data_IF_454773822789
#
_entry.id   IF_454773822789
#
_cell.length_a   1.000
_cell.length_b   1.000
_cell.length_c   1.000
_cell.angle_alpha   90.00
_cell.angle_beta   90.00
_cell.angle_gamma   90.00
#
_symmetry.space_group_name_H-M   'P 1'
#
loop_
_entity.id
_entity.type
_entity.pdbx_description
1 polymer ?
#
# COMPACT_ATOMS: atom_id res chain seq x y z
N UNK A 1 -6.80 6.74 -9.89
CA UNK A 1 -7.35 7.77 -10.48
C UNK A 1 -7.63 9.01 -9.68
N UNK A 2 -8.74 8.50 -8.45
CA UNK A 2 -8.46 9.94 -8.37
C UNK A 2 -7.78 10.49 -6.35
N UNK A 3 -7.47 9.28 -6.18
CA UNK A 3 -5.59 9.80 -5.55
C UNK A 3 -4.43 10.90 -6.04
N UNK A 4 -4.39 10.56 -7.33
CA UNK A 4 -3.46 11.16 -8.08
C UNK A 4 -4.05 12.77 -8.36
N UNK A 5 -5.57 12.40 -9.71
CA UNK A 5 -6.09 13.30 -9.99
C UNK A 5 -6.79 14.57 -8.95
N UNK A 6 -7.26 13.81 -7.87
CA UNK A 6 -8.15 14.96 -7.15
C UNK A 6 -7.06 15.43 -6.06
N UNK A 7 -6.69 13.99 -5.60
CA UNK A 7 -5.84 14.72 -3.73
C UNK A 7 -4.56 14.62 -3.97
N UNK A 8 -3.82 15.34 -5.47
CA UNK A 8 -2.36 15.16 -5.87
C UNK A 8 -1.88 13.97 -4.87
N UNK A 9 -2.25 13.02 -5.25
CA UNK A 9 -1.34 12.16 -4.35
C UNK A 9 -0.44 10.98 -4.97
N UNK A 10 0.94 10.98 -4.18
CA UNK A 10 1.58 10.09 -5.23
C UNK A 10 1.20 8.51 -4.78
N UNK A 11 1.81 7.67 -5.85
CA UNK A 11 0.84 6.41 -5.55
C UNK A 11 1.76 5.25 -6.67
N UNK A 12 1.78 4.27 -5.59
CA UNK A 12 2.93 2.74 -5.78
C UNK A 12 1.54 1.92 -5.97
N UNK A 13 1.48 1.87 -7.73
CA UNK A 13 1.05 0.58 -8.11
C UNK A 13 1.91 -0.95 -7.56
N UNK A 14 0.98 -1.94 -7.01
CA UNK A 14 1.32 -3.10 -6.50
C UNK A 14 0.59 -4.36 -6.93
N UNK A 15 1.16 -5.12 -8.08
CA UNK A 15 0.77 -6.30 -8.38
C UNK A 15 1.32 -7.27 -8.95
N UNK A 16 0.69 -8.10 -9.41
CA UNK A 16 1.90 -9.45 -9.92
C UNK A 16 2.32 -8.71 -11.21
N UNK A 17 3.62 -9.41 -11.43
CA UNK A 17 4.21 -8.76 -12.85
C UNK A 17 3.41 -9.42 -14.03
N UNK A 18 2.85 -10.01 -13.89
CA UNK A 18 2.42 -10.61 -15.42
C UNK A 18 0.83 -9.62 -15.65
N UNK A 19 -0.02 -9.03 -14.94
CA UNK A 19 -1.14 -8.25 -15.10
C UNK A 19 -0.53 -6.61 -15.29
N UNK A 20 0.82 -6.84 -14.93
CA UNK A 20 1.39 -5.22 -15.67
C UNK A 20 1.41 -4.98 -17.53
N UNK A 21 1.48 -6.50 -18.39
CA UNK A 21 1.43 -6.28 -19.73
C UNK A 21 -0.26 -6.10 -20.29
N UNK A 22 -1.23 -6.65 -19.40
CA UNK A 22 -2.67 -6.80 -19.24
C UNK A 22 -3.45 -5.04 -19.32
N UNK A 23 -2.22 -4.32 -18.69
CA UNK A 23 -2.28 -2.85 -18.24
C UNK A 23 -2.20 -2.16 -18.87
N UNK A 24 -2.90 -2.03 -20.38
CA UNK A 24 -1.89 -1.86 -21.76
C UNK A 24 -2.74 -0.19 -22.24
N UNK A 25 -3.03 0.30 -20.89
CA UNK A 25 -3.62 2.10 -20.76
C UNK A 25 -3.42 2.64 -20.11
N UNK A 26 -3.32 3.80 -20.05
CA UNK A 26 -3.08 5.74 -19.45
C UNK A 26 -3.20 4.92 -17.53
N UNK A 27 -1.75 4.26 -17.41
CA UNK A 27 -1.20 3.71 -15.81
C UNK A 27 -0.64 5.06 -15.24
N UNK A 28 -0.33 5.65 -15.88
CA UNK A 28 0.48 7.02 -15.51
C UNK A 28 -1.12 7.56 -15.10
N UNK A 29 -2.34 7.87 -15.04
CA UNK A 29 -3.37 8.44 -14.35
C UNK A 29 -3.70 7.48 -13.00
N UNK A 30 -3.38 6.35 -13.10
CA UNK A 30 -3.63 5.46 -11.79
C UNK A 30 -2.34 5.53 -10.76
N UNK A 31 -1.36 5.42 -11.30
CA UNK A 31 -0.06 5.66 -10.31
C UNK A 31 1.15 6.54 -11.07
N UNK A 32 1.75 6.33 -10.46
CA UNK A 32 3.48 7.05 -10.92
C UNK A 32 4.73 6.03 -11.34
N UNK A 33 4.24 4.76 -10.48
CA UNK A 33 5.53 4.06 -10.31
C UNK A 33 4.60 2.17 -10.44
N UNK A 34 4.84 1.84 -11.14
CA UNK A 34 4.48 0.01 -10.68
C UNK A 34 5.69 -0.64 -10.27
N UNK A 35 5.16 -1.50 -9.04
CA UNK A 35 6.34 -2.59 -8.79
C UNK A 35 5.54 -3.88 -8.73
N UNK A 36 6.29 -4.64 -9.18
CA UNK A 36 5.68 -5.61 -9.25
C UNK A 36 6.03 -6.63 -7.62
N UNK A 37 4.81 -7.16 -7.59
CA UNK A 37 4.90 -8.26 -6.19
C UNK A 37 6.04 -9.06 -6.21
N UNK A 38 6.74 -9.18 -5.21
CA UNK A 38 7.72 -10.49 -5.44
C UNK A 38 6.61 -12.06 -5.29
N UNK A 39 7.47 -12.95 -6.18
CA UNK A 39 6.73 -14.34 -6.16
C UNK A 39 6.83 -15.27 -4.82
N UNK A 40 8.21 -15.10 -4.98
CA UNK A 40 8.80 -15.44 -3.77
C UNK A 40 9.33 -14.56 -2.97
N UNK A 41 8.23 -14.64 -1.34
CA UNK A 41 8.40 -13.68 -0.44
C UNK A 41 9.74 -13.74 0.43
N UNK A 42 9.79 -15.06 0.43
CA UNK A 42 11.41 -15.57 1.98
C UNK A 42 12.49 -15.24 1.25
N UNK A 43 12.84 -15.15 -0.37
CA UNK A 43 14.09 -14.23 -1.06
C UNK A 43 13.61 -13.07 -1.43
N UNK A 44 12.53 -12.52 -1.99
CA UNK A 44 13.17 -11.56 -2.68
C UNK A 44 12.07 -10.13 -1.80
N UNK A 45 12.14 -10.35 -0.90
CA UNK A 45 11.43 -9.58 0.57
C UNK A 45 12.18 -8.36 0.62
N UNK A 46 13.14 -8.74 0.76
CA UNK A 46 14.31 -7.45 1.23
C UNK A 46 14.41 -6.98 0.02
N UNK A 47 14.41 -7.27 -0.86
CA UNK A 47 15.12 -6.52 -2.16
C UNK A 47 13.45 -5.60 -2.88
N UNK A 48 12.80 -6.46 -2.77
CA UNK A 48 11.26 -5.24 -3.14
C UNK A 48 11.14 -4.25 -2.29
N UNK A 49 11.19 -4.21 -0.40
CA UNK A 49 10.82 -3.43 0.28
C UNK A 49 12.09 -2.24 0.06
N UNK A 50 13.28 -2.31 -0.15
CA UNK A 50 14.69 -1.63 -0.15
C UNK A 50 14.06 -0.70 -1.59
N UNK A 51 13.75 -1.60 -2.72
CA UNK A 51 12.84 -0.54 -3.74
C UNK A 51 11.89 0.31 -3.41
N UNK A 52 10.84 -0.21 -2.75
CA UNK A 52 9.95 0.52 -2.12
C UNK A 52 9.76 1.60 -1.56
N UNK A 53 11.12 1.38 -0.28
CA UNK A 53 11.69 2.59 0.55
C UNK A 53 12.14 3.45 -0.20
N UNK A 54 13.50 3.35 -1.21
CA UNK A 54 14.16 4.07 -2.10
C UNK A 54 12.92 5.05 -2.78
N UNK A 55 12.35 4.39 -2.96
CA UNK A 55 11.47 5.40 -4.43
C UNK A 55 10.16 6.36 -3.78
N UNK A 56 9.89 6.08 -2.13
CA UNK A 56 9.42 7.11 -1.21
C UNK A 56 10.05 7.44 -0.54
N UNK A 57 11.14 7.80 -0.35
CA UNK A 57 11.91 8.95 -0.48
C UNK A 57 12.45 9.51 -1.45
N UNK A 58 12.40 8.81 -2.67
CA UNK A 58 12.85 9.68 -3.60
C UNK A 58 11.53 11.01 -4.23
N UNK A 59 10.03 10.16 -3.79
CA UNK A 59 8.85 11.23 -3.81
C UNK A 59 9.04 12.26 -3.00
N UNK A 60 9.25 12.66 -1.71
CA UNK A 60 9.57 13.17 -0.71
C UNK A 60 10.53 14.37 -0.47
N UNK A 61 11.33 13.85 -1.23
CA UNK A 61 12.54 15.15 -1.90
C UNK A 61 14.00 14.94 -0.59
N UNK A 62 14.84 15.35 -0.71
CA UNK A 62 16.01 14.95 -0.06
C UNK A 62 15.87 15.32 1.66
N UNK A 63 14.98 16.18 1.60
CA UNK A 63 14.78 16.94 3.11
C UNK A 63 14.27 16.45 3.86
N UNK A 64 13.67 15.21 3.68
CA UNK A 64 12.67 14.52 4.65
C UNK A 64 13.68 13.25 5.20
N UNK A 65 13.19 13.37 6.22
CA UNK A 65 13.80 11.96 7.13
C UNK A 65 13.48 10.47 6.21
N UNK A 66 14.01 9.75 5.94
CA UNK A 66 13.44 8.75 5.21
C UNK A 66 12.06 7.57 6.09
N UNK A 67 11.28 7.73 4.97
CA UNK A 67 9.95 7.35 5.34
C UNK A 67 9.08 6.46 4.02
N UNK A 68 8.66 5.65 4.44
CA UNK A 68 7.64 4.59 4.26
C UNK A 68 6.49 5.65 3.54
N UNK A 69 5.52 4.62 2.60
CA UNK A 69 4.20 5.30 2.65
C UNK A 69 3.15 5.90 3.76
N UNK A 70 2.74 7.12 3.07
CA UNK A 70 1.81 7.03 4.67
C UNK A 70 0.53 6.47 4.34
N UNK A 71 0.25 5.79 3.71
CA UNK A 71 -0.85 5.11 3.60
C UNK A 71 -1.06 3.84 2.72
N UNK A 72 -1.67 2.75 2.74
CA UNK A 72 -1.82 1.41 1.92
C UNK A 72 -2.83 1.17 1.64
N UNK A 73 -3.40 1.09 0.82
CA UNK A 73 -4.92 0.22 0.02
C UNK A 73 -4.67 -1.23 0.12
N UNK A 74 -5.01 -2.34 0.49
CA UNK A 74 -5.25 -3.45 0.15
C UNK A 74 -6.60 -3.06 -0.98
N UNK A 75 -6.54 -3.53 -2.13
CA UNK A 75 -7.91 -4.46 -3.14
C UNK A 75 -7.69 -5.22 -4.15
N UNK A 76 -7.00 -6.47 -3.01
CA UNK A 76 -6.83 -7.72 -3.68
C UNK A 76 -7.84 -8.47 -2.74
N UNK A 77 -7.82 -9.59 -3.36
CA UNK A 77 -8.63 -10.79 -2.27
C UNK A 77 -7.88 -12.04 -1.79
N UNK A 78 -6.03 -11.53 -2.69
CA UNK A 78 -5.28 -12.51 -2.38
C UNK A 78 -4.98 -12.86 -0.66
N UNK A 79 -4.34 -13.87 -0.16
CA UNK A 79 -3.80 -14.01 0.90
C UNK A 79 -2.76 -13.13 0.97
N UNK A 80 -1.84 -13.55 -0.37
CA UNK A 80 -0.23 -12.38 -0.15
C UNK A 80 -0.49 -11.40 -0.32
N UNK A 81 -1.28 -10.41 -0.23
CA UNK A 81 -1.48 -8.92 -0.28
C UNK A 81 -1.84 -8.29 1.08
N UNK A 82 -1.81 -9.22 2.22
CA UNK A 82 -2.02 -9.11 3.40
C UNK A 82 -0.64 -9.44 4.07
N UNK A 83 0.38 -9.82 3.37
CA UNK A 83 1.87 -9.93 3.90
C UNK A 83 2.21 -8.63 4.54
N UNK A 84 2.72 -8.64 5.98
CA UNK A 84 3.24 -7.46 6.28
C UNK A 84 2.92 -6.07 6.07
N UNK A 85 1.53 -5.97 5.86
CA UNK A 85 1.27 -4.55 5.51
C UNK A 85 1.81 -3.44 6.69
N UNK A 86 2.23 -3.64 8.01
CA UNK A 86 3.14 -2.90 8.93
C UNK A 86 4.21 -2.41 8.18
N UNK A 87 4.85 -2.86 7.32
CA UNK A 87 5.90 -2.45 6.81
C UNK A 87 5.87 -1.53 5.51
N UNK A 88 4.76 -1.29 4.77
CA UNK A 88 4.30 -0.96 4.07
C UNK A 88 4.42 0.75 4.11
N UNK A 89 4.08 0.79 5.08
CA UNK A 89 3.47 2.39 6.04
C UNK A 89 4.38 2.85 6.91
N UNK A 90 4.71 4.10 7.51
CA UNK A 90 6.13 4.89 7.89
C UNK A 90 4.49 4.87 9.37
N UNK A 91 5.98 5.71 10.49
CA UNK A 91 4.78 5.76 12.05
C UNK A 91 4.13 6.88 11.19
N UNK A 92 2.81 6.33 12.07
CA UNK A 92 1.38 7.29 11.94
C UNK A 92 0.64 6.69 10.90
N UNK A 93 1.36 5.62 10.29
CA UNK A 93 0.89 5.38 8.88
C UNK A 93 -0.52 4.85 9.17
N UNK A 94 -1.18 4.36 7.74
CA UNK A 94 -2.58 4.11 7.67
C UNK A 94 -3.11 2.55 6.88
N UNK A 95 -3.42 1.53 7.61
CA UNK A 95 -3.57 0.94 6.57
C UNK A 95 -5.08 0.42 6.13
N UNK A 96 -5.41 0.29 5.07
CA UNK A 96 -7.19 0.23 4.14
C UNK A 96 -7.58 -1.04 3.96
N UNK A 97 -7.91 -1.69 3.96
CA UNK A 97 -8.48 -3.08 3.32
C UNK A 97 -9.97 -2.64 2.89
N UNK A 98 -9.88 -2.91 1.46
CA UNK A 98 -11.38 -2.38 0.71
C UNK A 98 -12.15 -3.66 0.25
N UNK A 99 -11.09 -4.80 0.12
CA UNK A 99 -11.34 -6.17 -0.50
C UNK A 99 -11.26 -7.36 1.26
N UNK A 100 -12.15 -8.57 0.77
CA UNK A 100 -11.98 -9.56 1.77
C UNK A 100 -11.15 -10.48 1.62
N UNK A 101 -10.11 -10.82 1.98
CA UNK A 101 -9.15 -12.08 1.26
C UNK A 101 -10.50 -13.34 1.15
N UNK A 102 -10.28 -14.22 0.13
CA UNK A 102 -10.03 -15.56 -0.16
C UNK A 102 -10.38 -16.47 0.80
N UNK A 103 -11.20 -16.80 1.76
CA UNK A 103 -11.13 -17.64 3.23
C UNK A 103 -10.36 -17.54 4.22
N UNK A 104 -10.76 -18.22 5.33
CA UNK A 104 -9.51 -17.81 6.65
C UNK A 104 -8.61 -16.94 6.90
N UNK A 105 -8.34 -16.16 6.59
CA UNK A 105 -6.63 -15.35 5.77
C UNK A 105 -6.65 -14.78 7.62
N UNK A 106 -5.54 -15.05 8.61
CA UNK A 106 -5.08 -14.24 9.60
C UNK A 106 -3.85 -13.31 9.07
N UNK A 107 -4.03 -11.79 9.95
CA UNK A 107 -2.74 -11.15 9.95
C UNK A 107 -2.47 -10.93 11.35
N UNK A 108 -1.23 -11.59 11.14
CA UNK A 108 -0.42 -12.01 12.67
C UNK A 108 0.08 -10.42 12.51
N UNK A 109 0.18 -9.23 13.42
CA UNK A 109 0.77 -8.42 13.69
C UNK A 109 1.11 -8.39 15.35
N UNK A 110 3.09 -8.29 15.76
CA UNK A 110 3.12 -7.79 17.07
C UNK A 110 1.54 -6.70 17.53
N UNK A 111 1.07 -6.60 18.54
CA UNK A 111 0.31 -4.94 19.20
C UNK A 111 1.64 -4.43 19.37
N UNK A 112 2.91 -4.53 20.04
CA UNK A 112 3.55 -3.84 20.14
C UNK A 112 3.72 -2.28 18.99
N UNK A 113 4.04 -3.47 17.81
CA UNK A 113 4.84 -3.07 16.60
C UNK A 113 3.24 -1.95 16.18
N UNK A 114 1.85 -2.06 16.16
CA UNK A 114 1.00 -1.07 16.49
C UNK A 114 0.59 0.11 17.38
N UNK A 115 1.15 -0.30 18.22
CA UNK A 115 1.56 1.24 19.64
C UNK A 115 2.69 1.75 19.26
N UNK A 116 3.56 0.96 19.26
CA UNK A 116 4.90 2.17 18.91
C UNK A 116 5.34 3.05 17.75
N UNK A 117 4.42 2.54 16.48
CA UNK A 117 4.57 3.12 15.18
C UNK A 117 3.14 4.10 15.15
N UNK A 118 2.28 4.06 16.31
CA UNK A 118 0.98 4.68 15.70
C UNK A 118 0.22 3.85 14.72
N UNK A 119 0.69 3.08 14.65
CA UNK A 119 -0.86 2.20 13.07
C UNK A 119 -2.13 2.57 13.28
N UNK A 120 -2.77 2.78 11.90
CA UNK A 120 -4.14 2.48 12.06
C UNK A 120 -4.15 1.24 10.60
N UNK A 121 -5.05 0.57 11.06
CA UNK A 121 -5.69 -0.54 10.67
C UNK A 121 -7.42 -0.74 10.76
N UNK A 122 -7.65 -0.51 9.14
CA UNK A 122 -9.37 -0.13 8.76
C UNK A 122 -9.34 -0.66 7.52
N UNK A 123 -10.94 -2.25 7.93
CA UNK A 123 -11.75 -2.41 6.94
C UNK A 123 -12.71 -1.31 6.59
N UNK A 124 -12.82 -1.35 5.05
CA UNK A 124 -14.00 -0.52 4.16
C UNK A 124 -14.73 -0.79 3.62
N UNK A 125 -15.71 -1.55 3.38
CA UNK A 125 -17.20 -1.74 2.53
C UNK A 125 -17.91 -0.65 2.13
N UNK A 126 -18.42 -0.26 0.74
CA UNK A 126 -18.65 0.89 0.45
C UNK A 126 -19.02 1.87 0.63
N UNK A 127 -17.78 2.22 0.88
CA UNK A 127 -17.98 3.60 1.01
C UNK A 127 -17.17 4.56 2.17
N UNK A 128 -17.53 3.83 3.58
CA UNK A 128 -17.87 4.43 4.26
C UNK A 128 -18.22 5.45 4.71
N UNK A 129 -19.11 5.78 5.38
CA UNK A 129 -19.53 7.45 5.65
C UNK A 129 -19.12 8.36 6.30
N UNK A 130 -17.89 8.23 7.07
CA UNK A 130 -17.13 8.88 7.15
C UNK A 130 -16.38 9.92 6.89
N UNK A 131 -16.20 9.73 5.32
CA UNK A 131 -15.18 10.44 4.77
C UNK A 131 -16.15 11.03 3.19
N UNK A 132 -17.64 10.95 3.40
CA UNK A 132 -18.69 11.89 2.62
C UNK A 132 -18.76 13.19 3.47
N UNK A 133 -18.26 14.05 4.46
CA UNK A 133 -17.94 15.61 5.15
C UNK A 133 -17.52 15.99 4.09
N UNK A 134 -18.01 16.73 2.65
CA UNK A 134 -17.46 17.75 2.67
C UNK A 134 -18.35 18.67 3.12
N UNK A 135 -17.74 19.91 3.18
CA UNK A 135 -18.10 21.19 3.80
C UNK A 135 -19.48 21.89 3.03
#
# INVERSE_FOLDING_TARGET
MIAKSVYKAHVVGVDFAWKSASLSGNTNLIYDKFMAFPSDLDRDWRVYFGELSQYCNQVRGQHCTPRLADSVIVTASSAATFHKLEDYVCDGGIIICVEAPQGGVKIETPLCTFLERQLTMKGVMMGDHVFMKSP
#
